data_IF_297212162850
#
_entry.id   IF_297212162850
#
_cell.length_a   1.000
_cell.length_b   1.000
_cell.length_c   1.000
_cell.angle_alpha   90.00
_cell.angle_beta   90.00
_cell.angle_gamma   90.00
#
_symmetry.space_group_name_H-M   'P 1'
#
loop_
_entity.id
_entity.type
_entity.pdbx_description
1 polymer ?
#
# COMPACT_ATOMS: atom_id res chain seq x y z
N UNK A 1 -23.32 -42.52 8.91
CA UNK A 1 -22.01 -41.83 8.47
C UNK A 1 -21.83 -41.09 7.10
N UNK A 2 -22.51 -39.81 8.02
CA UNK A 2 -22.43 -38.39 6.82
C UNK A 2 -22.34 -37.68 7.67
N UNK A 3 -21.66 -36.84 8.22
CA UNK A 3 -21.71 -35.49 9.02
C UNK A 3 -20.29 -35.27 9.22
N UNK A 4 -20.00 -35.11 8.82
CA UNK A 4 -17.88 -34.73 8.60
C UNK A 4 -17.62 -33.37 7.88
N UNK A 5 -18.25 -33.65 6.64
CA UNK A 5 -17.50 -32.69 6.07
C UNK A 5 -18.20 -31.02 5.37
N UNK A 6 -18.63 -30.56 6.29
CA UNK A 6 -18.97 -29.13 6.31
C UNK A 6 -18.19 -28.32 7.56
N UNK A 7 -17.20 -27.72 8.19
CA UNK A 7 -16.43 -27.52 8.66
C UNK A 7 -15.13 -26.55 7.75
N UNK A 8 -15.00 -27.12 6.70
CA UNK A 8 -13.74 -26.33 6.34
C UNK A 8 -14.06 -25.56 5.42
N UNK A 9 -14.87 -24.32 4.82
CA UNK A 9 -15.20 -23.22 4.72
C UNK A 9 -15.00 -21.98 5.19
N UNK A 10 -14.24 -21.86 6.54
CA UNK A 10 -14.57 -20.71 7.17
C UNK A 10 -13.03 -20.20 7.84
N UNK A 11 -12.19 -20.87 7.27
CA UNK A 11 -11.01 -19.81 7.31
C UNK A 11 -10.37 -19.17 6.72
N UNK A 12 -10.48 -17.66 6.59
CA UNK A 12 -9.98 -16.21 5.95
C UNK A 12 -8.69 -16.96 5.53
N UNK A 13 -8.08 -16.38 3.87
CA UNK A 13 -6.63 -16.94 3.52
C UNK A 13 -6.22 -16.43 4.36
N UNK A 14 -4.79 -16.71 5.43
CA UNK A 14 -4.23 -15.42 5.66
C UNK A 14 -2.94 -15.61 4.46
N UNK A 15 -2.47 -14.11 4.15
CA UNK A 15 -1.69 -14.03 3.33
C UNK A 15 -0.72 -13.72 3.85
N UNK A 16 0.62 -14.39 3.67
CA UNK A 16 1.54 -14.03 4.23
C UNK A 16 2.09 -12.62 3.40
N UNK A 17 2.33 -11.74 3.54
CA UNK A 17 2.86 -10.53 3.47
C UNK A 17 4.33 -10.39 3.84
N UNK A 18 5.04 -10.23 3.07
CA UNK A 18 6.61 -10.20 3.69
C UNK A 18 6.70 -8.46 3.79
N UNK A 19 7.35 -8.17 4.94
CA UNK A 19 7.77 -6.68 5.41
C UNK A 19 8.31 -5.93 4.44
N UNK A 20 9.21 -6.46 3.44
CA UNK A 20 9.86 -5.47 2.71
C UNK A 20 9.24 -5.08 1.66
N UNK A 21 7.71 -5.40 1.40
CA UNK A 21 7.13 -5.12 0.53
C UNK A 21 6.30 -4.02 0.83
N UNK A 22 6.27 -3.40 2.49
CA UNK A 22 5.21 -2.82 3.05
C UNK A 22 6.14 -1.66 3.98
N UNK A 23 7.03 -1.86 3.24
CA UNK A 23 8.21 -0.39 3.97
C UNK A 23 9.30 -0.11 3.00
N UNK A 24 9.33 1.24 3.35
CA UNK A 24 9.90 2.04 2.53
C UNK A 24 11.18 1.71 2.56
N UNK A 25 12.33 1.50 1.47
CA UNK A 25 13.55 1.69 1.40
C UNK A 25 14.55 2.23 1.71
N UNK A 26 15.48 2.08 2.67
CA UNK A 26 16.52 3.16 2.99
C UNK A 26 16.99 3.59 1.99
N UNK A 27 17.20 5.12 2.00
CA UNK A 27 18.00 6.01 0.67
C UNK A 27 19.61 5.25 1.01
N UNK A 28 19.78 5.20 -0.45
CA UNK A 28 21.12 4.90 -0.98
C UNK A 28 22.07 5.78 -1.05
N UNK A 29 23.07 6.00 0.07
CA UNK A 29 24.04 6.69 0.15
C UNK A 29 24.50 7.01 -1.21
N UNK A 30 24.79 6.46 -2.21
CA UNK A 30 25.57 7.21 -3.24
C UNK A 30 25.28 7.30 -4.23
N UNK A 31 24.22 7.85 -3.83
CA UNK A 31 22.50 7.93 -5.27
C UNK A 31 22.75 8.76 -5.82
N UNK A 32 22.59 9.41 -7.28
CA UNK A 32 23.00 9.87 -7.89
C UNK A 32 21.90 11.25 -7.95
N UNK A 33 22.37 12.38 -7.07
CA UNK A 33 20.64 13.05 -7.16
C UNK A 33 20.79 13.86 -8.39
N UNK A 34 19.27 13.90 -8.29
CA UNK A 34 18.88 14.45 -9.92
C UNK A 34 17.72 15.69 -9.37
N UNK A 35 18.37 17.05 -9.05
CA UNK A 35 17.52 17.91 -8.78
C UNK A 35 16.38 18.70 -9.12
N UNK A 36 16.20 17.60 -10.76
CA UNK A 36 14.86 18.31 -11.38
C UNK A 36 13.40 17.16 -11.03
N UNK A 37 14.01 16.24 -10.57
CA UNK A 37 13.51 15.22 -9.96
C UNK A 37 12.78 15.16 -8.91
N UNK A 38 13.32 15.92 -7.59
CA UNK A 38 13.51 16.43 -6.53
C UNK A 38 12.54 17.80 -6.49
N UNK A 39 13.10 18.40 -7.30
CA UNK A 39 11.79 19.24 -7.50
C UNK A 39 10.07 19.00 -7.79
N UNK A 40 10.49 18.31 -8.53
CA UNK A 40 8.96 17.59 -8.76
C UNK A 40 8.34 16.90 -7.79
N UNK A 41 9.20 16.16 -7.28
CA UNK A 41 8.53 15.30 -5.83
C UNK A 41 8.12 16.16 -4.81
N UNK A 42 8.84 17.06 -5.02
CA UNK A 42 8.76 18.35 -3.67
C UNK A 42 7.29 18.85 -3.65
N UNK A 43 6.94 19.20 -5.23
CA UNK A 43 5.49 19.73 -5.57
C UNK A 43 4.44 18.39 -5.19
N UNK A 44 4.63 17.13 -5.24
CA UNK A 44 3.98 16.22 -5.94
C UNK A 44 2.66 16.43 -4.18
N UNK A 45 3.80 16.37 -3.00
CA UNK A 45 2.46 16.45 -1.81
C UNK A 45 1.91 17.76 -1.80
N UNK A 46 1.26 18.60 -2.85
CA UNK A 46 0.40 19.20 -2.94
C UNK A 46 -0.50 19.09 -3.48
N UNK A 47 -0.36 17.98 -4.12
CA UNK A 47 -1.31 17.17 -5.21
C UNK A 47 -1.89 15.97 -4.62
N UNK A 48 -3.14 15.59 -5.01
CA UNK A 48 -4.10 14.51 -4.50
C UNK A 48 -3.44 13.18 -5.04
N UNK A 49 -2.44 13.32 -6.24
CA UNK A 49 -2.30 11.93 -7.14
C UNK A 49 -1.18 12.75 -7.78
N UNK A 50 0.18 11.91 -7.85
CA UNK A 50 1.39 11.94 -8.91
C UNK A 50 2.39 10.62 -9.24
N UNK A 51 1.81 10.66 -10.42
CA UNK A 51 2.17 9.82 -11.25
C UNK A 51 4.19 9.79 -11.60
N UNK A 52 4.63 8.83 -11.23
CA UNK A 52 6.27 8.69 -11.81
C UNK A 52 6.59 7.54 -12.64
N UNK A 53 6.77 7.89 -14.05
CA UNK A 53 7.00 7.16 -15.14
C UNK A 53 8.06 7.02 -15.65
N UNK A 54 9.06 6.19 -15.59
CA UNK A 54 10.17 5.58 -16.51
C UNK A 54 10.30 4.30 -16.75
N UNK A 55 11.38 3.73 -17.67
CA UNK A 55 12.26 2.60 -17.67
C UNK A 55 12.35 2.11 -16.46
N UNK A 56 12.18 0.72 -16.59
CA UNK A 56 12.94 -0.10 -15.82
C UNK A 56 14.78 0.56 -15.02
N UNK A 57 15.13 0.24 -14.01
CA UNK A 57 16.40 0.04 -14.00
C UNK A 57 16.75 2.31 -14.12
N UNK A 58 15.74 3.24 -14.06
CA UNK A 58 16.07 4.46 -14.08
C UNK A 58 16.08 5.14 -12.75
N UNK A 59 16.21 4.41 -11.61
CA UNK A 59 15.99 4.72 -10.14
C UNK A 59 15.10 5.57 -9.93
N UNK A 60 13.51 4.74 -9.77
CA UNK A 60 12.29 5.16 -9.42
C UNK A 60 12.41 5.38 -8.30
N UNK A 61 12.60 4.04 -7.65
CA UNK A 61 12.43 3.56 -6.03
C UNK A 61 13.48 4.43 -5.50
N UNK A 62 14.72 4.50 -5.93
CA UNK A 62 15.82 5.26 -5.40
C UNK A 62 15.48 6.66 -5.16
N UNK A 63 14.56 7.37 -6.01
CA UNK A 63 13.99 8.63 -6.38
C UNK A 63 13.09 9.08 -5.26
N UNK A 64 12.04 8.10 -4.94
CA UNK A 64 11.08 8.11 -4.24
C UNK A 64 11.53 7.97 -2.85
N UNK A 65 12.35 6.79 -2.63
CA UNK A 65 12.92 5.93 -0.70
C UNK A 65 13.66 7.75 -0.49
N UNK A 66 14.47 8.28 -1.84
CA UNK A 66 15.43 9.39 -1.11
C UNK A 66 14.12 11.22 -0.93
N UNK A 67 13.38 10.73 -1.20
CA UNK A 67 12.27 11.76 -1.32
C UNK A 67 11.28 11.66 0.14
N UNK A 68 10.91 10.56 0.41
CA UNK A 68 10.16 9.81 1.39
C UNK A 68 11.19 10.27 2.80
N UNK A 69 12.28 9.85 2.50
CA UNK A 69 13.15 9.82 4.09
C UNK A 69 13.01 11.68 4.48
N UNK A 70 12.75 12.68 3.38
CA UNK A 70 12.70 13.59 3.74
C UNK A 70 11.07 14.67 4.25
N UNK A 71 10.63 13.84 3.99
CA UNK A 71 8.79 13.78 4.97
C UNK A 71 8.56 14.19 6.25
N UNK A 72 8.05 15.18 6.42
CA UNK A 72 8.37 15.10 7.91
C UNK A 72 6.77 14.27 8.45
N UNK A 73 5.60 13.81 7.76
CA UNK A 73 4.54 13.06 7.90
C UNK A 73 5.06 11.60 7.63
N UNK A 74 3.68 10.85 8.28
CA UNK A 74 3.71 9.05 8.22
C UNK A 74 3.71 9.22 6.47
N UNK A 75 4.76 8.08 5.98
CA UNK A 75 4.56 7.67 4.40
C UNK A 75 4.24 6.31 3.92
N UNK A 76 3.19 5.56 4.27
CA UNK A 76 2.67 4.18 3.51
C UNK A 76 3.35 3.85 2.35
N UNK A 77 4.29 2.98 2.22
CA UNK A 77 4.83 1.74 1.21
C UNK A 77 4.50 1.07 0.47
N UNK A 78 3.82 1.02 -0.44
CA UNK A 78 3.47 -0.42 -1.07
C UNK A 78 4.04 -1.04 -2.20
N UNK A 79 4.95 -1.69 -2.55
CA UNK A 79 5.22 -2.61 -3.64
C UNK A 79 4.33 -3.77 -4.23
N UNK A 80 3.74 -3.64 -5.45
CA UNK A 80 2.80 -4.19 -5.92
C UNK A 80 3.65 -5.46 -6.60
N UNK A 81 3.05 -6.78 -7.08
CA UNK A 81 3.83 -8.00 -7.82
C UNK A 81 2.11 -8.21 -7.85
N UNK A 82 2.54 -9.05 -9.17
CA UNK A 82 1.38 -9.66 -9.94
C UNK A 82 0.21 -10.40 -9.37
N UNK A 83 0.90 -11.25 -8.25
CA UNK A 83 -0.31 -11.86 -7.38
C UNK A 83 -1.57 -11.12 -6.36
N UNK A 84 -1.02 -9.25 -6.80
CA UNK A 84 -2.16 -8.47 -6.26
C UNK A 84 -3.29 -8.01 -6.89
N UNK A 85 -2.84 -8.81 -8.56
CA UNK A 85 -4.35 -8.97 -9.07
C UNK A 85 -5.20 -9.21 -8.41
N UNK A 86 -5.18 -10.17 -7.39
CA UNK A 86 -6.50 -10.35 -6.29
C UNK A 86 -6.45 -8.88 -5.89
N UNK A 87 -7.84 -8.69 -5.77
CA UNK A 87 -8.47 -7.71 -5.17
C UNK A 87 -8.40 -7.75 -3.28
N UNK A 88 -8.10 -9.07 -3.02
CA UNK A 88 -8.39 -9.18 -1.38
C UNK A 88 -6.63 -9.02 -1.26
N UNK A 89 -5.89 -9.70 -1.99
CA UNK A 89 -4.62 -9.27 -1.27
C UNK A 89 -3.62 -8.10 -1.53
N UNK A 90 -4.73 -7.36 -2.67
CA UNK A 90 -4.33 -5.30 -3.24
C UNK A 90 -4.73 -4.94 -1.75
N UNK A 91 -5.97 -4.95 -1.41
CA UNK A 91 -6.36 -4.13 -0.48
C UNK A 91 -5.90 -4.49 0.97
N UNK A 92 -5.52 -5.73 0.94
CA UNK A 92 -4.85 -6.36 2.25
C UNK A 92 -3.40 -5.26 2.39
N UNK A 93 -2.37 -5.66 1.24
CA UNK A 93 -1.11 -5.17 1.15
C UNK A 93 -1.42 -3.60 1.96
N UNK A 94 -2.44 -2.52 0.91
CA UNK A 94 -2.06 -1.34 1.13
C UNK A 94 -2.73 -0.60 2.82
N UNK A 95 -3.57 -1.71 3.63
CA UNK A 95 -3.95 -1.24 4.31
C UNK A 95 -3.23 -1.93 5.64
N UNK A 96 -2.14 -2.80 5.58
CA UNK A 96 -0.78 -3.16 6.11
C UNK A 96 0.00 -1.45 6.05
N UNK A 97 0.56 -1.31 5.09
CA UNK A 97 1.69 -0.39 4.48
C UNK A 97 0.90 0.98 5.13
N UNK A 98 -0.65 1.18 5.64
CA UNK A 98 -0.88 3.03 5.51
C UNK A 98 -1.15 2.57 7.59
N UNK A 99 -1.49 1.25 8.21
CA UNK A 99 -0.75 0.66 9.41
C UNK A 99 0.63 1.21 9.99
N UNK A 100 1.36 0.39 9.25
CA UNK A 100 2.57 0.44 9.29
C UNK A 100 3.31 2.05 9.63
N UNK A 101 2.73 3.47 8.52
CA UNK A 101 3.39 4.09 8.34
C UNK A 101 2.70 5.11 9.90
N UNK A 102 1.27 5.05 9.93
CA UNK A 102 1.05 5.00 11.26
C UNK A 102 -0.32 4.58 11.93
N UNK A 103 -0.04 3.90 13.02
CA UNK A 103 -1.16 2.83 14.00
C UNK A 103 -2.47 3.50 13.39
N UNK A 104 -3.08 5.20 13.70
CA UNK A 104 -4.05 6.01 13.34
C UNK A 104 -4.21 6.08 11.85
N UNK A 105 -3.65 5.82 10.97
CA UNK A 105 -4.31 5.15 9.56
C UNK A 105 -4.51 3.75 9.19
N UNK A 106 -4.30 2.79 10.37
CA UNK A 106 -4.55 1.53 10.40
C UNK A 106 -6.06 1.00 10.24
N UNK A 107 -5.79 0.52 8.97
CA UNK A 107 -7.15 -0.39 8.98
C UNK A 107 -7.55 -0.84 10.03
N UNK A 108 -9.50 -1.15 9.67
CA UNK A 108 -10.21 -1.83 11.36
C UNK A 108 -9.26 -3.29 11.83
N UNK A 109 -8.98 -3.19 12.92
CA UNK A 109 -8.60 -4.82 13.48
C UNK A 109 -8.50 -5.60 12.46
N UNK A 110 -10.02 -5.89 12.15
CA UNK A 110 -10.91 -6.89 11.33
C UNK A 110 -9.98 -7.05 9.86
N UNK A 111 -9.48 -5.43 9.07
CA UNK A 111 -9.32 -6.26 7.49
C UNK A 111 -8.18 -7.09 7.83
N UNK A 112 -7.57 -7.63 8.55
CA UNK A 112 -6.54 -8.24 8.14
C UNK A 112 -7.27 -10.03 8.00
N UNK A 113 -8.82 -10.14 8.42
CA UNK A 113 -9.63 -10.72 8.61
C UNK A 113 -10.64 -10.90 7.66
N UNK A 114 -11.09 -9.90 6.86
CA UNK A 114 -11.85 -9.50 6.27
C UNK A 114 -11.69 -10.75 4.88
N UNK A 115 -12.62 -11.27 4.94
CA UNK A 115 -12.42 -11.91 3.70
C UNK A 115 -13.27 -11.22 2.25
N UNK A 116 -12.32 -10.45 1.63
CA UNK A 116 -12.36 -9.69 0.29
C UNK A 116 -13.20 -10.36 -0.61
N UNK A 117 -13.24 -11.21 -0.52
CA UNK A 117 -14.28 -12.15 -1.53
C UNK A 117 -15.94 -12.20 -1.46
N UNK A 118 -16.44 -11.27 -0.73
CA UNK A 118 -17.84 -10.69 -0.37
C UNK A 118 -17.72 -9.46 -0.94
N UNK A 119 -18.32 -8.81 -2.17
CA UNK A 119 -18.40 -7.49 -2.35
C UNK A 119 -18.83 -6.52 -1.34
N UNK A 120 -19.96 -7.25 -0.39
CA UNK A 120 -20.41 -6.56 1.03
C UNK A 120 -19.21 -5.93 1.47
N UNK A 121 -18.44 -7.23 2.59
CA UNK A 121 -17.26 -6.82 2.93
C UNK A 121 -16.19 -5.90 2.48
N UNK A 122 -15.90 -6.27 1.83
CA UNK A 122 -15.02 -5.43 1.04
C UNK A 122 -15.38 -4.02 1.19
N UNK A 123 -16.58 -4.01 0.29
CA UNK A 123 -17.03 -2.11 0.36
C UNK A 123 -17.38 -1.21 2.12
N UNK A 124 -17.55 -2.22 3.09
CA UNK A 124 -17.72 -2.14 4.37
C UNK A 124 -16.57 -1.45 4.55
N UNK A 125 -15.07 -2.68 4.73
CA UNK A 125 -14.02 -2.30 4.82
C UNK A 125 -13.41 -1.15 4.10
N UNK A 126 -13.46 -1.19 2.86
CA UNK A 126 -13.00 -0.12 1.97
C UNK A 126 -13.87 1.33 2.61
N UNK A 127 -15.20 1.41 2.90
CA UNK A 127 -15.84 2.95 3.56
C UNK A 127 -15.23 3.23 4.68
N UNK A 128 -15.01 2.52 5.85
CA UNK A 128 -13.81 2.37 7.06
C UNK A 128 -12.84 2.96 6.58
N UNK A 129 -11.99 2.59 6.30
CA UNK A 129 -10.75 3.05 5.70
C UNK A 129 -10.71 4.55 4.88
N UNK A 130 -11.62 4.78 4.24
CA UNK A 130 -11.86 6.12 3.81
C UNK A 130 -12.63 7.10 4.86
N UNK A 131 -12.84 6.89 5.60
CA UNK A 131 -13.56 7.05 7.21
C UNK A 131 -12.48 7.63 7.88
N UNK A 132 -11.52 6.56 7.84
CA UNK A 132 -10.32 6.99 8.72
C UNK A 132 -9.26 7.75 8.19
N UNK A 133 -8.75 7.65 6.87
CA UNK A 133 -8.60 8.50 6.12
C UNK A 133 -8.93 10.04 6.04
N UNK A 134 -10.22 10.67 5.75
CA UNK A 134 -10.71 11.76 5.83
C UNK A 134 -10.94 12.04 7.18
N UNK A 135 -10.23 11.30 8.54
CA UNK A 135 -10.29 11.76 10.01
C UNK A 135 -9.03 12.37 10.30
N UNK A 136 -7.74 11.72 9.42
CA UNK A 136 -6.96 11.87 9.70
C UNK A 136 -6.20 13.34 9.67
N UNK A 137 -5.96 14.18 11.05
CA UNK A 137 -5.45 15.51 11.18
C UNK A 137 -4.30 15.92 9.97
N UNK A 138 -2.97 15.11 9.84
CA UNK A 138 -2.02 15.21 9.32
C UNK A 138 -1.93 15.37 7.73
N UNK A 139 -1.14 15.60 7.04
CA UNK A 139 -0.87 15.13 5.54
C UNK A 139 0.05 13.69 5.65
N UNK A 140 -0.81 12.38 5.50
CA UNK A 140 0.12 11.00 4.90
C UNK A 140 0.32 10.84 3.24
N UNK A 141 1.26 10.10 2.99
CA UNK A 141 1.55 10.09 1.87
C UNK A 141 1.52 8.56 1.58
N UNK A 142 0.92 7.67 0.65
CA UNK A 142 1.48 6.63 -0.10
C UNK A 142 1.95 6.07 -1.45
N UNK A 143 2.68 5.57 -1.46
CA UNK A 143 3.73 5.50 -2.40
C UNK A 143 3.02 3.82 -2.91
N UNK A 144 2.84 3.80 -3.98
CA UNK A 144 2.61 2.65 -4.50
C UNK A 144 3.09 2.06 -5.73
N UNK A 145 4.02 0.99 -5.83
CA UNK A 145 4.93 1.13 -6.93
C UNK A 145 5.03 -0.24 -8.05
N UNK A 146 5.09 0.10 -8.71
CA UNK A 146 4.68 -1.19 -9.83
C UNK A 146 2.93 -1.35 -9.80
N UNK A 147 2.12 -0.04 -9.84
CA UNK A 147 1.29 -0.37 -10.28
C UNK A 147 0.86 -1.12 -11.34
N UNK A 148 1.71 -1.31 -12.58
CA UNK A 148 1.31 -1.62 -13.37
C UNK A 148 1.35 -3.08 -13.92
N UNK A 149 1.91 -3.69 -12.73
CA UNK A 149 1.89 -5.05 -12.82
C UNK A 149 0.57 -5.79 -12.19
N UNK A 150 -0.58 -5.22 -11.84
CA UNK A 150 -1.70 -5.45 -11.19
C UNK A 150 -2.32 -5.10 -12.95
N UNK A 151 -3.74 -6.64 -13.22
CA UNK A 151 -3.86 -6.38 -14.65
C UNK A 151 -5.30 -6.48 -13.95
N UNK A 152 -6.29 -5.82 -14.43
CA UNK A 152 -7.88 -6.21 -14.32
C UNK A 152 -8.04 -7.56 -15.16
N UNK A 153 -8.45 -8.66 -14.13
CA UNK A 153 -8.72 -9.85 -13.67
C UNK A 153 -10.48 -9.74 -14.86
#
# INVERSE_FOLDING_TARGET
MRELDSEAAGRGRSFLLLPSKITCPAPEPDAIERPRVREKLAQAIARPVTTLVAPAGFGKTTALAAWADRLDGPVAWCALEEDDSDPSRFWHALACALARADERLGAPRNMAEVAWTEAVEAREALTELLAQLGAFPDTAVLVVEDLHVVQDA
#
